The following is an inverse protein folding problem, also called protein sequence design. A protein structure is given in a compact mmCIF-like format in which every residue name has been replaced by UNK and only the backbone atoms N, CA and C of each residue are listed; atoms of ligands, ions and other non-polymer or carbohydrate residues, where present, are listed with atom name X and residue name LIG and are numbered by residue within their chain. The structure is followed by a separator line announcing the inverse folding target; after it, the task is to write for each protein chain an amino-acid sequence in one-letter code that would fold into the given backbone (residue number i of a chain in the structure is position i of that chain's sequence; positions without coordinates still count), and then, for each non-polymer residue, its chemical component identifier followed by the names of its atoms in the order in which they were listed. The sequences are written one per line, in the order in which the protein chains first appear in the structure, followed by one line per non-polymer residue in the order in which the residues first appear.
data_IF_303932141703
#
_entry.id   IF_303932141703
#
_cell.length_a   1.000
_cell.length_b   1.000
_cell.length_c   1.000
_cell.angle_alpha   90.00
_cell.angle_beta   90.00
_cell.angle_gamma   90.00
#
_symmetry.space_group_name_H-M   'P 1'
#
loop_
_entity.id
_entity.type
_entity.pdbx_description
1 polymer ?
#
# COMPACT_ATOMS: atom_id res chain seq x y z
N UNK A 1 6.78 -23.45 1.18
CA UNK A 1 6.12 -22.51 0.38
C UNK A 1 7.26 -22.03 -0.37
N UNK A 2 6.58 -21.39 -2.01
CA UNK A 2 7.34 -21.47 -3.17
C UNK A 2 7.65 -19.68 -2.95
N UNK A 3 9.31 -18.84 -3.44
CA UNK A 3 9.87 -17.98 -3.07
C UNK A 3 10.78 -17.77 -4.15
N UNK A 4 10.49 -16.76 -4.70
CA UNK A 4 11.47 -16.31 -5.32
C UNK A 4 11.68 -14.79 -4.96
N UNK A 5 13.74 -14.95 -4.71
CA UNK A 5 14.24 -13.67 -4.28
C UNK A 5 13.98 -12.65 -5.68
N UNK A 6 14.09 -11.24 -4.61
CA UNK A 6 14.38 -10.10 -5.64
C UNK A 6 15.23 -9.57 -4.90
N UNK A 7 16.04 -8.60 -5.72
CA UNK A 7 16.93 -7.46 -5.36
C UNK A 7 16.67 -6.79 -4.56
N UNK A 8 17.44 -5.86 -3.50
CA UNK A 8 18.86 -6.05 -3.28
C UNK A 8 19.84 -7.81 -3.12
N UNK A 9 18.54 -8.63 -2.55
CA UNK A 9 19.04 -9.36 -2.35
C UNK A 9 20.41 -10.39 -2.91
N UNK A 10 21.80 -11.03 -2.91
CA UNK A 10 22.48 -11.46 -3.78
C UNK A 10 22.18 -12.95 -4.20
N UNK A 11 20.79 -13.36 -3.99
CA UNK A 11 19.87 -14.67 -4.29
C UNK A 11 19.26 -14.48 -5.28
N UNK A 12 19.24 -12.92 -5.80
CA UNK A 12 17.94 -12.07 -6.42
C UNK A 12 18.20 -13.48 -8.19
N UNK A 13 17.14 -14.09 -7.67
CA UNK A 13 16.17 -14.59 -9.22
C UNK A 13 16.14 -16.08 -8.84
N UNK A 14 16.83 -16.87 -7.42
CA UNK A 14 16.69 -17.64 -6.78
C UNK A 14 15.48 -18.12 -6.64
N UNK A 15 14.50 -19.49 -6.92
CA UNK A 15 13.73 -19.60 -6.48
C UNK A 15 13.82 -20.67 -5.84
N UNK A 16 13.30 -20.65 -4.26
CA UNK A 16 13.46 -21.85 -3.07
C UNK A 16 12.06 -22.06 -2.71
N UNK A 17 11.96 -23.57 -2.03
CA UNK A 17 11.07 -23.75 -1.09
C UNK A 17 11.60 -23.59 0.36
N UNK A 18 10.56 -23.30 0.79
CA UNK A 18 10.88 -22.90 2.75
C UNK A 18 9.73 -23.13 3.50
N UNK A 19 9.85 -23.34 4.50
CA UNK A 19 8.36 -23.15 5.35
C UNK A 19 7.61 -22.19 5.39
N UNK A 20 6.45 -21.86 5.60
CA UNK A 20 5.89 -20.44 5.52
C UNK A 20 6.66 -19.14 6.70
N UNK A 21 6.80 -19.28 7.59
CA UNK A 21 7.03 -18.76 8.46
C UNK A 21 8.53 -17.74 7.16
N UNK A 22 9.65 -18.66 7.13
CA UNK A 22 10.57 -17.73 6.38
C UNK A 22 10.34 -17.51 5.17
N UNK A 23 9.45 -17.90 4.47
CA UNK A 23 8.99 -17.50 3.37
C UNK A 23 8.42 -16.28 3.62
N UNK A 24 7.43 -16.23 4.00
CA UNK A 24 6.40 -14.51 4.61
C UNK A 24 7.30 -13.73 4.77
N UNK A 25 8.42 -13.96 6.15
CA UNK A 25 9.39 -13.67 6.30
C UNK A 25 10.11 -12.42 5.56
N UNK A 26 10.54 -13.21 4.21
CA UNK A 26 11.14 -12.95 2.97
C UNK A 26 10.14 -12.16 2.07
N UNK A 27 8.95 -12.50 2.12
CA UNK A 27 8.04 -11.08 1.33
C UNK A 27 7.64 -10.36 1.91
N UNK A 28 7.69 -9.87 3.53
CA UNK A 28 7.19 -9.10 4.38
C UNK A 28 8.41 -8.00 4.22
N UNK A 29 9.31 -8.45 4.27
CA UNK A 29 10.88 -7.66 4.31
C UNK A 29 11.26 -7.10 2.66
N UNK A 30 10.31 -7.74 1.81
CA UNK A 30 10.70 -7.14 0.05
C UNK A 30 11.67 -7.53 0.16
N UNK A 31 12.43 -8.78 0.79
CA UNK A 31 13.69 -9.42 -0.47
C UNK A 31 13.14 -10.53 -1.13
N UNK A 32 12.12 -11.29 -0.93
CA UNK A 32 10.95 -12.46 -2.07
C UNK A 32 9.80 -11.92 -2.29
N UNK A 33 9.44 -12.92 -3.68
CA UNK A 33 7.99 -12.91 -3.76
C UNK A 33 7.69 -14.38 -3.90
N UNK A 34 6.17 -14.26 -3.52
CA UNK A 34 5.98 -15.92 -3.64
C UNK A 34 5.00 -16.35 -4.93
N UNK A 35 5.41 -18.36 -5.26
CA UNK A 35 5.86 -18.56 -6.56
C UNK A 35 4.53 -19.46 -6.33
N UNK A 36 3.33 -19.76 -7.18
CA UNK A 36 2.53 -20.72 -7.70
C UNK A 36 2.98 -21.50 -7.72
N UNK A 37 2.31 -22.82 -7.59
CA UNK A 37 2.85 -24.48 -8.04
C UNK A 37 2.71 -24.43 -9.84
N UNK A 38 1.99 -23.80 -10.44
CA UNK A 38 2.07 -23.27 -12.10
C UNK A 38 3.78 -22.83 -12.29
N UNK A 39 4.43 -22.43 -11.40
CA UNK A 39 5.66 -21.55 -11.47
C UNK A 39 5.59 -20.32 -11.76
N UNK A 40 4.48 -19.90 -11.86
CA UNK A 40 4.55 -18.48 -11.72
C UNK A 40 4.35 -17.45 -11.02
N UNK A 41 4.95 -16.71 -10.40
CA UNK A 41 5.59 -15.96 -9.58
C UNK A 41 4.14 -15.19 -9.48
N UNK A 42 3.79 -15.12 -8.16
CA UNK A 42 2.82 -14.39 -7.76
C UNK A 42 3.41 -13.03 -7.02
N UNK A 43 3.68 -12.36 -8.46
CA UNK A 43 3.77 -10.99 -8.49
C UNK A 43 2.08 -10.53 -7.64
N UNK A 44 2.47 -10.17 -6.20
CA UNK A 44 1.51 -9.45 -5.55
C UNK A 44 1.30 -8.17 -6.10
N UNK A 45 0.36 -7.86 -6.70
CA UNK A 45 -0.36 -7.25 -7.78
C UNK A 45 0.60 -5.43 -7.93
N UNK A 46 1.71 -5.55 -8.73
CA UNK A 46 2.23 -4.33 -9.08
C UNK A 46 1.58 -3.24 -8.69
N UNK A 47 1.92 -3.00 -7.54
CA UNK A 47 1.60 -2.28 -5.99
C UNK A 47 0.45 -1.22 -6.30
N UNK A 48 -0.68 -1.84 -6.68
CA UNK A 48 -2.11 -1.37 -6.02
C UNK A 48 -1.41 -0.58 -4.57
N UNK A 49 -1.70 0.93 -4.79
CA UNK A 49 -1.40 1.95 -3.64
C UNK A 49 -1.47 1.18 -2.41
N UNK A 50 -0.66 0.81 -1.33
CA UNK A 50 -0.59 -0.01 -0.38
C UNK A 50 -1.87 -0.04 0.21
N UNK A 51 -2.75 -0.65 0.32
CA UNK A 51 -4.03 -0.92 1.56
C UNK A 51 -3.32 -0.72 2.69
N UNK A 52 -3.84 0.38 2.98
CA UNK A 52 -3.25 0.58 4.61
C UNK A 52 -3.26 -0.64 5.57
N UNK A 53 -2.22 -0.78 6.55
CA UNK A 53 -2.07 -1.80 7.65
C UNK A 53 -3.36 -0.99 8.70
N UNK A 54 -4.30 -2.61 8.66
CA UNK A 54 -5.11 -2.25 10.07
C UNK A 54 -4.47 -2.07 11.18
N UNK A 55 -4.14 -0.81 11.44
CA UNK A 55 -3.61 -0.32 12.99
C UNK A 55 -2.90 0.49 13.35
N UNK A 56 -3.00 1.74 12.93
CA UNK A 56 -2.90 2.57 13.80
C UNK A 56 -2.79 4.15 12.68
N UNK A 57 -3.98 4.61 13.44
CA UNK A 57 -4.24 6.15 13.45
C UNK A 57 -3.87 6.89 11.81
N UNK A 58 -3.60 6.38 11.04
CA UNK A 58 -3.41 6.81 10.19
C UNK A 58 -4.47 7.66 9.71
N UNK A 59 -3.99 8.96 9.16
CA UNK A 59 -5.09 10.30 8.90
C UNK A 59 -5.51 10.04 7.46
N UNK A 60 -6.71 9.86 7.01
CA UNK A 60 -7.10 9.87 5.85
C UNK A 60 -6.45 10.35 4.51
N UNK A 61 -5.50 11.44 4.97
CA UNK A 61 -5.08 12.11 3.97
C UNK A 61 -3.63 12.18 4.19
N UNK A 62 -2.64 10.75 4.91
CA UNK A 62 -1.47 10.76 5.01
C UNK A 62 -1.18 10.08 3.75
N UNK A 63 -0.14 10.69 3.14
CA UNK A 63 0.57 10.18 1.60
C UNK A 63 -0.50 10.44 0.58
N UNK A 64 -1.29 11.03 0.54
CA UNK A 64 -2.40 11.50 -0.64
C UNK A 64 -1.48 13.00 -1.09
N UNK A 65 -1.87 13.26 -2.56
CA UNK A 65 -1.74 14.19 -3.13
C UNK A 65 -2.81 15.26 -2.81
N UNK A 66 -2.84 16.64 -3.68
CA UNK A 66 -4.02 17.77 -3.17
C UNK A 66 -5.11 17.12 -4.45
N UNK A 67 -4.95 16.58 -5.70
CA UNK A 67 -5.87 15.90 -6.21
C UNK A 67 -6.55 14.44 -5.76
N UNK A 68 -5.88 13.71 -5.01
CA UNK A 68 -6.20 12.96 -3.98
C UNK A 68 -7.28 13.10 -3.32
N UNK A 69 -6.64 13.69 -2.53
CA UNK A 69 -7.27 14.57 -1.21
C UNK A 69 -9.17 14.91 -1.67
N UNK A 70 -8.81 15.59 -2.97
CA UNK A 70 -10.22 16.68 -3.27
C UNK A 70 -10.83 15.21 -3.98
N UNK A 71 -10.54 14.26 -4.46
CA UNK A 71 -11.48 13.25 -4.65
C UNK A 71 -11.78 12.57 -3.74
N UNK A 72 -10.83 12.40 -2.66
CA UNK A 72 -11.36 11.69 -1.59
C UNK A 72 -12.93 12.86 -0.56
N UNK A 73 -12.72 13.43 -0.52
CA UNK A 73 -13.42 14.68 -0.02
C UNK A 73 -15.07 14.62 -1.09
N UNK A 74 -14.67 14.43 -2.50
CA UNK A 74 -16.07 14.48 -3.12
C UNK A 74 -16.28 12.79 -3.10
N UNK A 75 -15.60 12.05 -2.66
CA UNK A 75 -16.33 11.00 -3.08
C UNK A 75 -16.88 10.14 -1.43
N UNK A 76 -16.69 11.25 -0.33
CA UNK A 76 -17.38 11.15 0.97
C UNK A 76 -18.57 12.72 1.18
N UNK A 77 -18.91 13.15 -0.24
CA UNK A 77 -19.86 13.94 -0.35
C UNK A 77 -19.19 15.15 0.25
N UNK A 78 -17.85 15.91 0.54
CA UNK A 78 -17.76 16.70 1.52
C UNK A 78 -17.50 18.08 0.21
N UNK A 79 -17.93 19.31 0.47
CA UNK A 79 -17.99 20.65 -0.18
C UNK A 79 -16.70 20.85 0.18
N UNK A 80 -16.14 21.55 -0.64
CA UNK A 80 -14.73 22.15 -0.70
C UNK A 80 -14.74 23.82 -0.94
N UNK A 81 -14.76 24.37 0.33
CA UNK A 81 -15.62 25.82 0.13
C UNK A 81 -13.74 26.42 -0.80
N UNK A 82 -14.45 27.84 -1.95
CA UNK A 82 -13.50 28.37 -2.95
C UNK A 82 -12.79 29.04 -1.99
N UNK A 83 -12.08 29.43 -0.71
CA UNK A 83 -10.84 29.60 -0.08
C UNK A 83 -9.91 28.83 0.36
N UNK A 84 -10.49 27.07 -0.22
CA UNK A 84 -9.51 26.20 0.37
C UNK A 84 -8.21 25.52 -0.62
N UNK A 85 -7.19 26.14 -1.30
CA UNK A 85 -6.38 25.50 -2.15
C UNK A 85 -5.62 24.92 -1.59
N UNK A 86 -5.29 25.13 -0.10
CA UNK A 86 -3.88 24.78 0.62
C UNK A 86 -4.03 23.28 0.70
N UNK A 87 -2.70 22.23 0.78
CA UNK A 87 -3.03 20.61 0.66
C UNK A 87 -3.55 20.65 2.19
N UNK A 88 -2.93 21.54 3.27
CA UNK A 88 -2.67 21.30 4.37
C UNK A 88 -4.63 21.56 4.98
N UNK A 89 -6.05 22.10 4.45
CA UNK A 89 -6.44 22.46 4.92
C UNK A 89 -7.62 21.74 4.19
N UNK A 90 -7.40 20.90 2.80
CA UNK A 90 -7.98 19.87 2.12
C UNK A 90 -7.65 18.80 2.94
N UNK A 91 -6.24 18.57 3.74
CA UNK A 91 -5.82 17.58 4.61
C UNK A 91 -6.99 17.25 5.98
N UNK A 92 -6.64 18.39 6.73
CA UNK A 92 -7.38 18.33 7.52
C UNK A 92 -8.97 18.26 7.76
N UNK A 93 -9.83 18.72 6.13
CA UNK A 93 -11.27 18.30 5.99
C UNK A 93 -10.98 16.61 6.24
N UNK A 94 -10.53 15.94 5.36
CA UNK A 94 -10.43 14.75 4.89
C UNK A 94 -9.94 14.21 6.33
N UNK A 95 -9.60 14.52 7.16
CA UNK A 95 -8.75 14.13 8.63
C UNK A 95 -9.80 13.74 9.35
N UNK A 96 -10.69 15.07 9.78
CA UNK A 96 -11.78 15.23 10.51
C UNK A 96 -13.47 14.70 10.04
N UNK A 97 -13.18 14.35 8.95
CA UNK A 97 -14.29 13.41 8.07
C UNK A 97 -14.93 12.23 9.04
N UNK A 98 -15.83 12.14 9.31
CA UNK A 98 -16.11 11.02 9.91
C UNK A 98 -16.08 9.83 8.86
N UNK A 99 -15.80 8.43 9.19
CA UNK A 99 -15.24 7.07 8.40
C UNK A 99 -16.66 7.10 8.55
N UNK A 100 -17.08 6.78 7.36
CA UNK A 100 -18.96 6.18 6.76
C UNK A 100 -18.57 4.79 6.85
#
# INVERSE_FOLDING_TARGET
MLIKFKAPDPRAGTTADMDSSRGQYFIDTGAAVRVKADGTEEVAPAPRAPAPPAGGNAKPSDGLTVAEIKEALAAREIAIPDGVTLKADLAAMLDNAPAS
#
